data_IF_577652460596
#
_entry.id   IF_577652460596
#
_cell.length_a   1.000
_cell.length_b   1.000
_cell.length_c   1.000
_cell.angle_alpha   90.00
_cell.angle_beta   90.00
_cell.angle_gamma   90.00
#
_symmetry.space_group_name_H-M   'P 1'
#
loop_
_entity.id
_entity.type
_entity.pdbx_description
1 polymer ?
#
# COMPACT_ATOMS: atom_id res chain seq x y z
N UNK A 1 5.78 12.52 -4.41
CA UNK A 1 5.24 12.29 -3.08
C UNK A 1 5.36 10.41 -3.15
N UNK A 2 5.57 9.96 -2.28
CA UNK A 2 5.54 8.11 -2.45
C UNK A 2 3.74 7.48 -2.33
N UNK A 3 3.85 7.03 -3.03
CA UNK A 3 2.88 6.38 -3.22
C UNK A 3 2.59 5.20 -2.55
N UNK A 4 1.67 4.54 -1.45
CA UNK A 4 1.69 3.34 -1.17
C UNK A 4 0.15 2.76 -1.34
N UNK A 5 0.40 1.75 -1.71
CA UNK A 5 -0.64 0.96 -2.04
C UNK A 5 -0.98 -0.34 -0.66
N UNK A 6 -1.90 -0.22 -0.33
CA UNK A 6 -3.06 -1.03 0.54
C UNK A 6 -4.33 -2.06 0.42
N UNK A 7 -4.18 -2.87 1.07
CA UNK A 7 -5.26 -4.17 0.77
C UNK A 7 -5.74 -4.38 2.24
N UNK A 8 -7.54 -4.15 1.77
CA UNK A 8 -7.71 -4.53 3.02
C UNK A 8 -8.01 -6.01 3.36
N UNK A 9 -8.05 -6.75 4.22
CA UNK A 9 -7.60 -8.45 4.22
C UNK A 9 -9.31 -8.57 4.89
N UNK A 10 -9.98 -7.96 4.76
CA UNK A 10 -11.44 -8.31 5.11
C UNK A 10 -12.50 -8.47 3.93
N UNK A 11 -12.37 -7.72 3.16
CA UNK A 11 -12.81 -7.13 2.08
C UNK A 11 -12.01 -7.30 0.57
N UNK A 12 -10.80 -7.34 0.26
CA UNK A 12 -10.18 -7.54 -0.80
C UNK A 12 -10.08 -6.02 -1.48
N UNK A 13 -10.80 -5.15 -0.82
CA UNK A 13 -10.89 -3.53 -1.31
C UNK A 13 -8.81 -3.14 -1.58
N UNK A 14 -8.33 -2.65 -2.74
CA UNK A 14 -7.30 -2.37 -2.73
C UNK A 14 -7.28 -0.76 -3.43
N UNK A 15 -6.66 0.06 -1.85
CA UNK A 15 -6.18 1.63 -2.42
C UNK A 15 -5.10 1.84 -2.13
N UNK A 16 -5.22 3.28 -2.43
CA UNK A 16 -3.51 3.91 -2.48
C UNK A 16 -3.47 5.30 -2.08
N UNK A 17 -2.74 5.32 -0.90
CA UNK A 17 -2.22 6.33 -0.31
C UNK A 17 -1.11 7.17 -0.69
N UNK A 18 -1.45 8.25 -1.18
CA UNK A 18 -0.66 9.28 -1.75
C UNK A 18 -0.22 10.11 -0.01
N UNK A 19 0.92 9.59 0.23
CA UNK A 19 1.25 10.98 1.78
C UNK A 19 2.49 10.81 1.99
N UNK A 20 2.77 11.85 3.14
CA UNK A 20 4.36 12.16 3.62
C UNK A 20 4.48 10.49 4.64
N UNK A 21 5.73 10.11 5.21
CA UNK A 21 5.88 9.38 6.01
C UNK A 21 5.64 8.94 7.15
N UNK A 22 4.60 10.47 7.43
CA UNK A 22 4.48 10.03 8.94
C UNK A 22 2.09 9.45 8.52
N UNK A 23 2.30 9.63 6.99
CA UNK A 23 0.51 9.04 7.17
C UNK A 23 0.35 7.94 7.02
N UNK A 24 1.86 7.19 6.58
CA UNK A 24 2.17 5.49 6.62
C UNK A 24 1.50 5.26 8.03
N UNK A 25 1.65 6.03 8.97
CA UNK A 25 1.93 5.34 10.40
C UNK A 25 0.32 5.79 11.15
N UNK A 26 -0.48 5.87 10.33
CA UNK A 26 -1.74 6.60 10.34
C UNK A 26 -2.68 5.33 10.36
N UNK A 27 -3.48 4.75 11.16
CA UNK A 27 -4.34 3.11 11.41
C UNK A 27 -5.26 4.22 9.89
N UNK A 28 -5.10 3.57 9.19
CA UNK A 28 -5.47 3.16 7.53
C UNK A 28 -7.04 2.44 7.82
N UNK A 29 -8.36 3.12 7.52
CA UNK A 29 -9.71 2.46 7.24
C UNK A 29 -9.88 1.88 5.95
N UNK A 30 -10.31 0.74 5.85
CA UNK A 30 -10.69 0.74 4.07
C UNK A 30 -12.21 1.31 4.20
N UNK A 31 -12.01 2.40 3.06
CA UNK A 31 -13.07 3.55 2.63
C UNK A 31 -14.33 2.57 2.33
N UNK A 32 -14.56 0.96 1.83
CA UNK A 32 -15.68 0.13 1.54
C UNK A 32 -16.41 -0.71 2.56
N UNK A 33 -15.11 -1.24 3.64
CA UNK A 33 -15.95 -1.71 4.88
C UNK A 33 -15.64 -1.29 6.15
N UNK A 34 -15.11 0.17 6.29
CA UNK A 34 -14.25 0.51 7.59
C UNK A 34 -13.78 -0.36 8.51
N UNK A 35 -13.35 -1.47 7.84
CA UNK A 35 -11.84 -2.32 8.63
C UNK A 35 -11.09 -1.83 9.10
N UNK A 36 -10.44 -1.79 10.09
CA UNK A 36 -8.70 -1.22 10.06
C UNK A 36 -8.09 -2.39 10.09
N UNK A 37 -8.50 -3.67 9.46
CA UNK A 37 -7.36 -4.76 8.88
C UNK A 37 -6.79 -4.69 7.65
N UNK A 38 -5.88 -3.55 7.27
CA UNK A 38 -5.43 -3.41 6.00
C UNK A 38 -3.81 -3.56 6.19
N UNK A 39 -3.37 -3.92 5.07
CA UNK A 39 -1.93 -4.68 4.87
C UNK A 39 -1.41 -3.57 3.81
N UNK A 40 -0.54 -3.51 4.24
CA UNK A 40 0.54 -2.19 3.34
C UNK A 40 0.45 -3.07 1.82
N UNK A 41 0.53 -3.14 0.60
CA UNK A 41 0.75 -4.28 -0.69
C UNK A 41 1.80 -3.19 -1.30
N UNK A 42 3.01 -3.76 -0.71
CA UNK A 42 4.06 -3.16 -1.59
C UNK A 42 4.26 -3.87 -2.69
N UNK A 43 4.01 -2.64 -3.55
CA UNK A 43 3.99 -3.45 -4.89
C UNK A 43 5.39 -3.25 -5.09
N UNK A 44 6.46 -4.70 -5.13
CA UNK A 44 7.64 -4.84 -5.32
C UNK A 44 8.00 -4.30 -6.93
N UNK A 45 8.27 -3.14 -7.55
CA UNK A 45 8.82 -3.15 -8.53
C UNK A 45 10.09 -3.65 -8.73
N UNK A 46 10.18 -4.89 -9.04
CA UNK A 46 11.28 -5.86 -9.09
C UNK A 46 11.74 -4.85 -10.64
N UNK A 47 13.05 -3.18 -10.77
CA UNK A 47 13.95 -2.97 -11.32
C UNK A 47 14.84 -4.02 -11.36
N UNK A 48 14.57 -5.20 -12.79
CA UNK A 48 16.03 -6.07 -13.12
C UNK A 48 17.11 -5.25 -12.87
N UNK A 49 18.08 -5.78 -12.05
CA UNK A 49 19.35 -5.19 -11.97
C UNK A 49 19.59 -5.39 -13.87
N UNK A 50 20.53 -4.31 -14.08
CA UNK A 50 20.83 -3.89 -15.62
C UNK A 50 21.74 -5.37 -16.18
N UNK A 51 21.27 -6.24 -16.77
CA UNK A 51 22.16 -7.73 -17.21
C UNK A 51 23.45 -6.97 -17.69
N UNK A 52 24.42 -7.66 -16.70
CA UNK A 52 25.79 -6.98 -16.76
C UNK A 52 26.35 -8.05 -17.91
N UNK A 53 26.43 -7.65 -19.45
CA UNK A 53 27.22 -8.56 -20.31
C UNK A 53 28.93 -8.82 -19.34
#
# INVERSE_FOLDING_TARGET
MPIYEFNCSKCGERFEVTGSYAEREKEHACPKCGSKEVKQAISLFSAAPPKSF
#
